data_IF_605649561342
#
_entry.id   IF_605649561342
#
_cell.length_a   1.000
_cell.length_b   1.000
_cell.length_c   1.000
_cell.angle_alpha   90.00
_cell.angle_beta   90.00
_cell.angle_gamma   90.00
#
_symmetry.space_group_name_H-M   'P 1'
#
loop_
_entity.id
_entity.type
_entity.pdbx_description
1 polymer ?
#
# COMPACT_ATOMS: atom_id res chain seq x y z
N UNK A 1 -6.64 26.12 8.47
CA UNK A 1 -5.97 27.03 7.63
C UNK A 1 -6.29 28.59 8.15
N UNK A 2 -5.44 29.73 8.61
CA UNK A 2 -5.78 30.97 8.45
C UNK A 2 -6.09 31.86 6.96
N UNK A 3 -7.22 32.75 6.36
CA UNK A 3 -6.88 32.69 5.36
C UNK A 3 -5.51 34.27 5.11
N UNK A 4 -4.97 34.67 4.24
CA UNK A 4 -4.09 35.57 3.93
C UNK A 4 -2.40 35.06 3.36
N UNK A 5 -1.49 36.07 3.51
CA UNK A 5 -0.31 35.82 3.30
C UNK A 5 0.76 35.82 4.64
N UNK A 6 0.70 34.96 5.10
CA UNK A 6 2.00 34.88 6.64
C UNK A 6 3.45 35.18 5.57
N UNK A 7 4.25 36.12 6.50
CA UNK A 7 5.66 36.13 6.01
C UNK A 7 6.41 34.56 5.86
N UNK A 8 6.73 34.10 4.59
CA UNK A 8 7.23 33.19 4.13
C UNK A 8 6.57 31.70 4.08
N UNK A 9 5.07 31.99 3.87
CA UNK A 9 4.29 31.25 3.27
C UNK A 9 2.98 31.51 2.46
N UNK A 10 2.67 30.35 1.85
CA UNK A 10 1.64 30.67 0.66
C UNK A 10 0.64 31.51 1.09
N UNK A 11 0.23 32.31 0.19
CA UNK A 11 -1.17 33.16 0.14
C UNK A 11 -2.15 32.04 0.42
N UNK A 12 -2.72 31.98 0.97
CA UNK A 12 -4.38 31.03 1.10
C UNK A 12 -5.41 31.93 1.22
N UNK A 13 -6.39 31.92 0.07
CA UNK A 13 -7.45 32.49 -0.11
C UNK A 13 -8.95 31.87 0.75
N UNK A 14 -9.68 32.70 1.29
CA UNK A 14 -10.89 32.24 2.22
C UNK A 14 -11.89 31.89 0.60
N UNK A 15 -12.27 30.61 1.36
CA UNK A 15 -12.89 29.68 0.36
C UNK A 15 -12.13 28.53 -0.65
N UNK A 16 -10.81 28.83 -0.14
CA UNK A 16 -9.89 27.57 -1.55
C UNK A 16 -10.10 26.40 -0.73
N UNK A 17 -10.23 25.49 -1.81
CA UNK A 17 -10.26 24.38 -1.71
C UNK A 17 -8.82 23.46 -1.84
N UNK A 18 -9.12 21.90 -0.91
CA UNK A 18 -7.65 21.60 -1.06
C UNK A 18 -7.82 19.89 -0.14
N UNK A 19 -6.94 19.10 -0.65
CA UNK A 19 -6.96 17.59 0.37
C UNK A 19 -7.48 16.81 -0.76
N UNK A 20 -7.65 15.19 -0.68
CA UNK A 20 -8.08 14.43 -1.51
C UNK A 20 -8.39 13.34 -0.53
N UNK A 21 -9.59 12.65 -1.04
CA UNK A 21 -10.19 11.46 -0.14
C UNK A 21 -9.81 10.15 -0.22
N UNK A 22 -8.95 10.05 -1.35
CA UNK A 22 -8.13 8.74 -1.81
C UNK A 22 -6.91 9.31 -2.16
N UNK A 23 -5.98 8.40 -1.86
CA UNK A 23 -4.29 8.27 -2.64
C UNK A 23 -3.74 7.02 -3.02
N UNK A 24 -3.49 7.02 -4.06
CA UNK A 24 -2.38 5.69 -4.80
C UNK A 24 -1.65 6.24 -4.43
N UNK A 25 -0.56 4.91 -3.51
CA UNK A 25 1.01 5.42 -3.71
C UNK A 25 1.57 4.84 -4.99
N UNK A 26 2.57 5.92 -5.05
CA UNK A 26 3.32 5.76 -6.03
C UNK A 26 4.41 4.75 -5.78
N UNK A 27 5.87 4.10 -6.14
CA UNK A 27 6.51 3.47 -6.41
C UNK A 27 7.70 3.66 -5.04
N UNK A 28 7.90 4.79 -5.41
CA UNK A 28 8.30 6.24 -4.98
C UNK A 28 7.86 6.18 -3.25
N UNK A 29 6.99 5.90 -3.10
CA UNK A 29 6.70 6.07 -1.87
C UNK A 29 5.96 4.41 -0.65
N UNK A 30 7.05 3.71 -1.44
CA UNK A 30 7.18 2.19 -0.86
C UNK A 30 8.31 1.54 -0.74
N UNK A 31 8.82 1.39 0.30
CA UNK A 31 10.08 0.76 0.30
C UNK A 31 10.64 -0.32 -0.71
N UNK A 32 11.49 -0.12 -1.32
CA UNK A 32 11.96 -1.40 -1.90
C UNK A 32 12.45 -3.09 -1.36
N UNK A 33 11.68 -3.88 -1.81
CA UNK A 33 11.55 -4.95 -1.00
C UNK A 33 11.92 -6.00 -2.87
N UNK A 34 12.61 -7.04 -2.19
CA UNK A 34 12.79 -8.15 -3.53
C UNK A 34 12.20 -9.57 -2.80
N UNK A 35 11.32 -10.08 -3.03
CA UNK A 35 11.38 -11.50 -3.26
C UNK A 35 12.43 -12.42 -4.03
N UNK A 36 13.18 -13.47 -3.61
CA UNK A 36 13.89 -14.79 -4.07
C UNK A 36 13.11 -15.95 -3.83
N UNK A 37 12.52 -16.41 -4.95
CA UNK A 37 12.35 -17.85 -4.50
C UNK A 37 13.31 -18.60 -5.12
N UNK A 38 13.68 -19.79 -4.34
CA UNK A 38 14.53 -20.57 -4.59
C UNK A 38 14.20 -22.12 -4.39
N UNK A 39 14.98 -23.07 -5.14
CA UNK A 39 14.73 -24.14 -5.06
C UNK A 39 16.07 -25.50 -5.12
N UNK A 40 15.94 -26.62 -4.89
CA UNK A 40 16.89 -27.53 -4.65
C UNK A 40 16.78 -27.76 -6.78
N UNK A 41 18.17 -28.08 -6.49
CA UNK A 41 18.60 -28.58 -8.32
C UNK A 41 18.80 -30.47 -7.72
N UNK A 42 18.51 -30.91 -7.50
CA UNK A 42 17.87 -32.25 -7.06
C UNK A 42 16.48 -32.90 -7.17
N UNK A 43 16.61 -33.94 -7.73
CA UNK A 43 15.24 -34.61 -7.60
C UNK A 43 14.27 -34.77 -6.22
N UNK A 44 12.93 -34.46 -6.81
CA UNK A 44 11.96 -34.15 -4.79
C UNK A 44 11.71 -35.60 -5.03
N UNK A 45 11.93 -35.79 -3.82
CA UNK A 45 11.31 -37.22 -3.26
C UNK A 45 9.57 -37.70 -2.47
N UNK A 46 9.60 -35.82 -2.47
CA UNK A 46 8.24 -36.08 -1.41
C UNK A 46 7.03 -35.19 -2.38
N UNK A 47 6.11 -35.56 -2.24
CA UNK A 47 4.69 -34.89 -2.53
C UNK A 47 4.21 -33.79 -1.31
N UNK A 48 4.75 -33.25 -0.05
CA UNK A 48 4.12 -32.81 0.45
C UNK A 48 4.99 -31.72 0.77
N UNK A 49 4.61 -30.70 1.38
CA UNK A 49 5.30 -29.01 1.08
C UNK A 49 5.86 -28.77 2.46
N UNK A 50 5.39 -29.86 3.76
CA UNK A 50 5.47 -29.14 4.83
C UNK A 50 6.84 -28.98 5.42
N UNK A 51 7.66 -28.50 6.10
CA UNK A 51 9.33 -28.14 6.33
C UNK A 51 10.41 -28.80 5.21
N UNK A 52 9.94 -28.90 3.96
CA UNK A 52 10.44 -29.33 3.07
C UNK A 52 11.00 -27.71 1.53
N UNK A 53 11.71 -27.99 1.03
CA UNK A 53 12.02 -26.95 0.23
C UNK A 53 11.30 -27.89 -1.54
N UNK A 54 11.42 -26.88 -2.11
CA UNK A 54 10.59 -27.27 -3.81
C UNK A 54 11.89 -27.34 -4.46
N UNK A 55 11.48 -28.84 -5.07
CA UNK A 55 13.10 -29.35 -5.84
C UNK A 55 12.43 -29.94 -7.57
N UNK A 56 13.19 -30.31 -8.17
CA UNK A 56 13.08 -30.44 -9.75
C UNK A 56 12.21 -31.61 -9.50
N UNK A 57 10.75 -31.88 -10.12
CA UNK A 57 9.56 -32.74 -10.12
C UNK A 57 10.52 -34.28 -10.86
N UNK A 58 9.57 -34.95 -9.84
CA UNK A 58 10.21 -36.47 -10.93
C UNK A 58 8.32 -37.16 -10.59
N UNK A 59 8.09 -37.84 -10.94
CA UNK A 59 6.80 -38.49 -11.41
C UNK A 59 5.71 -37.55 -10.29
N UNK A 60 5.61 -36.79 -9.94
CA UNK A 60 4.66 -35.88 -9.31
C UNK A 60 5.17 -35.51 -7.69
N UNK A 61 7.01 -36.06 -7.85
CA UNK A 61 7.16 -35.74 -6.37
C UNK A 61 7.66 -34.44 -6.99
N UNK A 62 8.21 -33.23 -5.72
CA UNK A 62 8.26 -31.74 -5.85
C UNK A 62 8.99 -31.16 -4.97
N UNK A 63 9.05 -32.62 -4.05
CA UNK A 63 9.94 -31.31 -2.26
C UNK A 63 10.92 -32.33 -2.05
N UNK A 64 11.37 -32.03 -1.25
CA UNK A 64 12.58 -32.69 -0.91
C UNK A 64 13.00 -32.51 0.51
N UNK A 65 13.29 -32.88 1.50
CA UNK A 65 14.01 -32.76 2.72
C UNK A 65 15.66 -32.16 2.61
N UNK A 66 15.97 -31.25 3.39
CA UNK A 66 17.39 -30.76 3.53
C UNK A 66 18.39 -30.58 2.39
N UNK A 67 17.43 -29.72 1.71
CA UNK A 67 18.40 -28.57 0.21
C UNK A 67 19.56 -28.61 0.77
N UNK A 68 20.64 -28.68 0.58
CA UNK A 68 22.05 -28.55 0.64
C UNK A 68 22.38 -27.10 -0.25
N UNK A 69 21.86 -27.39 -1.09
CA UNK A 69 22.12 -26.33 -2.41
C UNK A 69 20.78 -25.48 -2.83
N UNK A 70 20.40 -24.49 -2.43
CA UNK A 70 19.02 -23.74 -3.35
C UNK A 70 19.45 -22.62 -4.32
N UNK A 71 19.05 -22.92 -5.31
CA UNK A 71 19.65 -21.92 -6.54
C UNK A 71 18.13 -21.28 -6.63
N UNK A 72 18.58 -20.03 -7.14
CA UNK A 72 17.63 -18.77 -7.48
C UNK A 72 16.89 -19.37 -8.42
N UNK A 73 15.39 -19.14 -8.63
CA UNK A 73 14.36 -19.73 -9.59
C UNK A 73 14.71 -18.32 -10.64
N UNK A 74 14.18 -18.58 -11.70
CA UNK A 74 13.88 -17.28 -13.29
C UNK A 74 13.12 -15.97 -12.18
N UNK A 75 13.09 -15.24 -12.75
CA UNK A 75 12.48 -13.77 -12.22
C UNK A 75 11.30 -13.75 -12.03
N UNK A 76 10.70 -14.93 -13.15
CA UNK A 76 8.74 -14.87 -13.58
C UNK A 76 8.43 -15.68 -13.10
N UNK A 77 9.51 -16.42 -12.06
CA UNK A 77 8.68 -17.18 -11.16
C UNK A 77 7.93 -16.59 -9.78
N UNK A 78 8.09 -14.94 -9.92
CA UNK A 78 7.40 -14.24 -9.13
C UNK A 78 6.91 -13.26 -9.35
N UNK A 79 5.79 -13.18 -10.12
CA UNK A 79 5.05 -11.40 -10.50
C UNK A 79 5.51 -10.22 -9.12
N UNK A 80 5.50 -9.13 -9.02
CA UNK A 80 5.47 -8.23 -8.87
C UNK A 80 3.28 -7.94 -8.46
N UNK A 81 3.35 -7.76 -6.65
CA UNK A 81 1.97 -7.81 -6.81
C UNK A 81 1.49 -6.81 -5.75
N UNK A 82 0.34 -6.09 -6.45
CA UNK A 82 -0.35 -5.14 -6.72
C UNK A 82 -1.06 -4.31 -7.46
N UNK A 83 -2.27 -3.50 -7.46
CA UNK A 83 -3.26 -3.38 -8.04
C UNK A 83 -3.82 -2.19 -8.34
N UNK A 84 -2.81 -0.89 -8.02
CA UNK A 84 -2.61 0.50 -8.39
C UNK A 84 -4.77 0.78 -7.27
N UNK A 85 -4.57 0.20 -6.65
CA UNK A 85 -6.06 0.79 -5.84
C UNK A 85 -5.44 1.66 -4.69
N UNK A 86 -6.50 2.90 -5.05
CA UNK A 86 -6.16 3.41 -3.93
C UNK A 86 -6.50 3.17 -2.37
N UNK A 87 -5.77 3.79 -1.47
CA UNK A 87 -6.98 4.04 -0.15
C UNK A 87 -7.31 4.93 0.25
N UNK A 88 -8.45 4.92 1.78
CA UNK A 88 -8.83 5.97 2.01
C UNK A 88 -8.17 7.07 2.78
N UNK A 89 -8.11 8.11 2.86
CA UNK A 89 -7.41 9.24 3.27
C UNK A 89 -8.07 9.96 4.10
N UNK A 90 -9.44 9.49 4.19
CA UNK A 90 -10.65 10.42 5.18
C UNK A 90 -10.19 9.74 6.73
N UNK A 91 -9.68 10.63 7.59
CA UNK A 91 -9.91 10.14 9.09
C UNK A 91 -11.14 9.77 9.23
N UNK A 92 -11.63 8.94 10.79
CA UNK A 92 -12.94 8.60 10.80
C UNK A 92 -13.30 10.45 11.34
N UNK A 93 -14.84 10.18 11.07
CA UNK A 93 -15.77 11.63 10.87
C UNK A 93 -17.10 11.57 11.17
N UNK A 94 -17.56 12.18 11.03
CA UNK A 94 -19.42 12.44 11.50
C UNK A 94 -19.65 13.56 10.74
N UNK A 95 -20.58 13.42 9.72
CA UNK A 95 -21.13 14.54 8.77
C UNK A 95 -22.68 15.45 9.61
N UNK A 96 -22.01 16.80 9.58
CA UNK A 96 -22.97 17.89 10.18
C UNK A 96 -23.53 18.51 9.12
N UNK A 97 -24.41 19.03 9.38
CA UNK A 97 -25.11 20.56 8.33
C UNK A 97 -24.44 21.75 8.72
N UNK A 98 -24.08 22.51 8.06
CA UNK A 98 -23.40 23.69 8.23
C UNK A 98 -24.69 25.04 7.94
N UNK A 99 -24.81 25.31 8.92
CA UNK A 99 -25.96 26.26 8.65
C UNK A 99 -25.23 28.24 9.18
N UNK A 100 -25.81 28.96 8.30
CA UNK A 100 -25.03 30.42 8.11
C UNK A 100 -26.41 31.00 8.14
N UNK A 101 -26.71 32.38 8.73
CA UNK A 101 -27.64 33.05 8.92
C UNK A 101 -27.52 34.16 7.97
N UNK A 102 -28.56 34.25 6.72
CA UNK A 102 -28.49 35.24 5.87
C UNK A 102 -29.48 36.52 6.16
N UNK A 103 -30.08 36.58 7.44
CA UNK A 103 -30.74 38.02 7.76
C UNK A 103 -31.21 37.75 9.32
N UNK A 104 -31.15 38.58 10.01
CA UNK A 104 -31.36 38.09 11.53
C UNK A 104 -30.07 39.60 12.53
N UNK A 105 -29.95 39.72 13.94
CA UNK A 105 -29.51 40.12 14.74
C UNK A 105 -28.23 39.55 15.19
N UNK A 106 -27.85 38.87 13.92
CA UNK A 106 -26.23 37.77 15.22
C UNK A 106 -25.04 38.00 14.44
N UNK A 107 -23.82 38.19 15.51
CA UNK A 107 -24.10 38.12 16.69
C UNK A 107 -25.04 39.27 17.81
N UNK A 108 -25.66 39.00 18.89
CA UNK A 108 -25.97 39.93 19.33
C UNK A 108 -25.00 40.42 20.23
N UNK A 109 -24.22 41.85 19.57
CA UNK A 109 -23.37 41.97 21.05
C UNK A 109 -23.37 42.91 22.32
N UNK A 110 -24.08 41.64 23.59
CA UNK A 110 -24.09 42.63 24.84
C UNK A 110 -22.56 42.95 25.50
#
# INVERSE_FOLDING_TARGET
MHPGQGPGLSLRDLGEQGGVETVTLLESEIPLHAHAQRAAIDPGDLFAPSNNALAVSVGAAMYQTGAAQLVNMADVSLAPAGGDQPHNNMQPYLTVNFCIAMQGVFPPRT
#
